data_IF_490706923191
#
_entry.id   IF_490706923191
#
_cell.length_a   1.000
_cell.length_b   1.000
_cell.length_c   1.000
_cell.angle_alpha   90.00
_cell.angle_beta   90.00
_cell.angle_gamma   90.00
#
_symmetry.space_group_name_H-M   'P 1'
#
loop_
_entity.id
_entity.type
_entity.pdbx_description
1 polymer ?
#
# COMPACT_ATOMS: atom_id res chain seq x y z
N UNK A 1 38.38 13.95 38.02
CA UNK A 1 36.98 14.71 38.87
C UNK A 1 36.78 15.64 37.96
N UNK A 2 36.24 16.43 36.90
CA UNK A 2 34.66 15.24 36.55
C UNK A 2 34.60 15.68 34.53
N UNK A 3 34.31 14.33 33.97
CA UNK A 3 32.68 14.15 33.85
C UNK A 3 32.73 12.85 32.97
N UNK A 4 32.57 11.92 33.22
CA UNK A 4 32.14 10.61 32.61
C UNK A 4 30.30 10.60 32.47
N UNK A 5 30.00 11.60 32.02
CA UNK A 5 28.71 11.32 31.77
C UNK A 5 28.49 12.08 29.91
N UNK A 6 29.32 11.82 28.90
CA UNK A 6 28.99 12.03 27.74
C UNK A 6 29.22 10.39 27.21
N UNK A 7 28.22 9.12 27.44
CA UNK A 7 27.91 8.30 26.57
C UNK A 7 27.08 7.32 27.60
N UNK A 8 25.68 8.01 27.20
CA UNK A 8 24.49 7.23 26.96
C UNK A 8 23.31 8.27 26.30
N UNK A 9 22.44 7.72 25.53
CA UNK A 9 21.21 8.27 24.74
C UNK A 9 21.06 8.82 23.39
N UNK A 10 22.34 8.50 22.60
CA UNK A 10 22.28 8.29 20.88
C UNK A 10 21.91 6.54 20.98
N UNK A 11 21.56 6.13 21.91
CA UNK A 11 20.04 4.77 20.76
C UNK A 11 19.41 5.31 19.35
N UNK A 12 20.10 5.34 18.48
CA UNK A 12 18.96 5.62 17.95
C UNK A 12 18.44 4.15 17.60
N UNK A 13 17.29 4.14 17.92
CA UNK A 13 16.30 3.10 17.49
C UNK A 13 16.53 2.63 16.25
N UNK A 14 17.50 1.46 15.88
CA UNK A 14 17.26 0.72 14.97
C UNK A 14 15.49 -0.26 15.20
N UNK A 15 14.53 0.24 14.71
CA UNK A 15 13.74 -0.78 15.09
C UNK A 15 13.94 -1.70 13.96
N UNK A 16 14.44 -3.15 14.59
CA UNK A 16 14.64 -4.38 14.08
C UNK A 16 13.55 -4.47 13.39
N UNK A 17 13.96 -4.55 12.14
CA UNK A 17 13.75 -4.42 10.18
C UNK A 17 12.97 -6.24 10.62
N UNK A 18 11.44 -6.34 10.32
CA UNK A 18 11.07 -7.77 10.41
C UNK A 18 10.76 -7.66 9.08
N UNK A 19 11.64 -8.92 8.30
CA UNK A 19 10.87 -8.98 6.61
C UNK A 19 10.21 -10.58 6.78
N UNK A 20 8.85 -10.06 5.97
CA UNK A 20 7.94 -11.16 5.62
C UNK A 20 7.81 -10.98 3.91
N UNK A 21 7.49 -12.38 3.79
CA UNK A 21 7.42 -12.66 2.23
C UNK A 21 6.18 -12.26 1.81
N UNK A 22 5.88 -12.35 0.08
CA UNK A 22 4.45 -12.10 -0.30
C UNK A 22 3.52 -12.50 0.32
N UNK A 23 2.37 -11.87 0.15
CA UNK A 23 0.98 -11.67 0.56
C UNK A 23 0.29 -11.58 0.13
N UNK A 24 -0.81 -12.64 -0.41
CA UNK A 24 -2.19 -12.63 -0.87
C UNK A 24 -3.36 -12.84 -0.17
N UNK A 25 -4.16 -11.85 -0.03
CA UNK A 25 -5.55 -11.95 0.44
C UNK A 25 -6.75 -12.48 -0.43
N UNK A 26 -7.15 -13.66 -0.43
CA UNK A 26 -7.78 -13.39 -1.68
C UNK A 26 -9.24 -14.21 -0.85
N UNK A 27 -10.16 -13.94 -1.76
CA UNK A 27 -11.42 -14.35 -1.48
C UNK A 27 -12.54 -14.55 -0.17
N UNK A 28 -11.29 -14.07 0.76
CA UNK A 28 -11.76 -13.63 2.33
C UNK A 28 -10.80 -12.75 3.26
N UNK A 29 -11.16 -12.27 3.61
CA UNK A 29 -10.25 -11.35 4.91
C UNK A 29 -9.73 -11.93 5.40
N UNK A 30 -9.62 -13.14 6.26
CA UNK A 30 -9.36 -14.16 6.79
C UNK A 30 -8.44 -14.91 5.98
N UNK A 31 -8.49 -14.97 4.83
CA UNK A 31 -7.54 -16.05 4.26
C UNK A 31 -6.68 -15.46 3.30
N UNK A 32 -5.47 -15.56 3.89
CA UNK A 32 -4.21 -15.36 3.07
C UNK A 32 -3.40 -16.64 2.66
N UNK A 33 -3.57 -16.11 1.30
CA UNK A 33 -1.99 -17.33 0.68
C UNK A 33 -1.12 -16.95 1.03
N UNK A 34 -0.18 -17.65 1.44
CA UNK A 34 1.06 -17.78 1.37
C UNK A 34 2.52 -18.95 1.06
N UNK A 35 3.10 -18.46 0.21
CA UNK A 35 4.47 -19.50 -0.03
C UNK A 35 4.00 -21.28 1.02
N UNK A 36 3.28 -22.00 -0.02
CA UNK A 36 3.36 -23.25 0.33
C UNK A 36 4.36 -23.67 1.90
N UNK A 37 5.23 -23.35 1.15
CA UNK A 37 6.98 -23.03 1.80
C UNK A 37 6.70 -23.07 3.84
N UNK A 38 5.34 -22.23 3.63
CA UNK A 38 6.42 -21.35 5.14
C UNK A 38 4.35 -21.47 5.99
N UNK A 39 4.35 -22.30 6.86
CA UNK A 39 3.20 -22.24 7.93
C UNK A 39 2.75 -21.03 8.57
N UNK A 40 3.40 -20.04 7.62
CA UNK A 40 3.15 -18.34 8.75
C UNK A 40 2.12 -18.25 9.15
N UNK A 41 1.64 -17.42 10.82
CA UNK A 41 0.25 -17.43 11.12
C UNK A 41 0.49 -15.94 10.84
N UNK A 42 -0.63 -15.36 10.45
CA UNK A 42 -1.28 -13.82 10.87
C UNK A 42 -0.81 -13.54 11.67
N UNK A 43 -0.71 -13.73 12.95
CA UNK A 43 0.41 -13.38 14.40
C UNK A 43 1.32 -12.70 13.74
N UNK A 44 2.36 -13.56 13.24
CA UNK A 44 3.93 -13.02 12.40
C UNK A 44 3.61 -12.25 11.88
N UNK A 45 2.74 -12.22 11.22
CA UNK A 45 2.21 -10.72 9.64
C UNK A 45 2.39 -9.31 10.31
N UNK A 46 1.97 -9.66 12.07
CA UNK A 46 1.41 -8.33 12.25
C UNK A 46 2.58 -7.61 12.42
N UNK A 47 4.14 -8.33 12.80
CA UNK A 47 5.04 -7.77 13.22
C UNK A 47 5.79 -7.29 12.08
N UNK A 48 5.48 -7.75 10.88
CA UNK A 48 6.24 -7.54 9.38
C UNK A 48 6.83 -5.83 9.40
N UNK A 49 7.64 -5.31 9.09
CA UNK A 49 7.51 -4.10 8.46
C UNK A 49 8.32 -4.08 7.25
N UNK A 50 8.50 -5.01 6.51
CA UNK A 50 9.31 -4.76 5.51
C UNK A 50 8.27 -6.30 4.56
N UNK A 51 7.65 -5.89 3.43
CA UNK A 51 6.87 -7.39 2.62
C UNK A 51 8.10 -7.36 1.34
N UNK A 52 9.11 -8.32 1.66
CA UNK A 52 9.79 -8.94 0.27
C UNK A 52 8.71 -9.11 -0.43
N UNK A 53 8.95 -8.92 -1.70
CA UNK A 53 7.88 -8.99 -2.71
C UNK A 53 5.97 -8.07 -2.98
N UNK A 54 5.34 -9.14 -3.04
CA UNK A 54 3.97 -8.48 -3.36
C UNK A 54 3.30 -8.69 -2.27
N UNK A 55 2.00 -7.14 -2.61
CA UNK A 55 1.23 -7.76 -1.45
C UNK A 55 -0.19 -7.28 -2.51
N UNK A 56 -1.00 -8.49 -2.19
CA UNK A 56 -2.44 -8.72 -2.68
C UNK A 56 -3.10 -8.82 -2.03
N UNK A 57 -4.81 -7.81 -2.14
CA UNK A 57 -5.68 -8.58 -1.43
C UNK A 57 -6.75 -8.31 -2.58
N UNK A 58 -7.61 -9.25 -3.11
CA UNK A 58 -8.27 -9.70 -4.33
C UNK A 58 -9.63 -10.46 -3.78
N UNK A 59 -10.56 -10.21 -5.08
CA UNK A 59 -11.69 -11.23 -5.16
C UNK A 59 -12.81 -11.49 -3.54
N UNK A 60 -12.63 -10.26 -2.79
CA UNK A 60 -13.28 -10.28 -1.61
C UNK A 60 -14.43 -9.59 -2.13
N UNK A 61 -15.67 -10.11 -2.53
CA UNK A 61 -16.98 -9.65 -2.93
C UNK A 61 -18.17 -10.06 -2.33
N UNK A 62 -17.82 -10.91 -1.35
CA UNK A 62 -19.25 -10.84 -0.05
C UNK A 62 -19.46 -10.02 0.55
N UNK A 63 -20.91 -9.61 0.85
CA UNK A 63 -21.52 -8.56 1.55
C UNK A 63 -21.16 -8.94 2.85
N UNK A 64 -21.25 -10.01 3.42
CA UNK A 64 -21.06 -10.91 4.67
C UNK A 64 -19.74 -9.83 5.41
N UNK A 65 -19.10 -9.43 4.46
CA UNK A 65 -17.74 -8.60 5.02
C UNK A 65 -17.97 -7.02 5.36
N UNK A 66 -17.49 -6.61 6.71
CA UNK A 66 -16.88 -5.15 6.67
C UNK A 66 -16.34 -4.88 6.37
N UNK A 67 -15.69 -3.16 6.56
CA UNK A 67 -14.20 -2.71 6.46
C UNK A 67 -13.22 -3.45 7.53
N UNK A 68 -14.20 -3.36 9.03
CA UNK A 68 -13.32 -4.11 10.19
C UNK A 68 -12.94 -5.48 10.28
N UNK A 69 -13.11 -6.10 9.00
CA UNK A 69 -12.95 -7.73 9.04
C UNK A 69 -11.34 -7.81 8.43
N UNK A 70 -11.19 -7.00 7.80
CA UNK A 70 -9.57 -6.61 6.71
C UNK A 70 -8.48 -6.59 8.28
N UNK A 71 -7.36 -7.48 7.81
CA UNK A 71 -6.55 -7.30 8.96
C UNK A 71 -5.80 -5.87 8.93
N UNK A 72 -5.20 -5.75 10.10
CA UNK A 72 -4.07 -4.57 10.19
C UNK A 72 -2.53 -4.73 10.18
N UNK A 73 -1.63 -4.51 9.14
CA UNK A 73 -0.81 -4.14 8.82
C UNK A 73 0.03 -2.89 9.55
N UNK A 74 0.09 -2.73 10.83
CA UNK A 74 0.38 -1.34 11.54
C UNK A 74 2.61 -1.52 11.81
N UNK A 75 3.03 -2.08 11.87
CA UNK A 75 4.35 -1.89 11.66
C UNK A 75 4.57 -2.06 9.99
N UNK A 76 3.90 -2.20 9.20
CA UNK A 76 4.69 -2.69 7.64
C UNK A 76 4.83 -1.05 7.08
N UNK A 77 5.83 -0.78 6.83
CA UNK A 77 6.51 0.16 5.99
C UNK A 77 6.90 0.52 4.52
N UNK A 78 7.35 -0.94 4.41
CA UNK A 78 7.99 -1.53 2.74
C UNK A 78 7.34 -2.20 2.27
N UNK A 79 6.96 -2.07 1.29
CA UNK A 79 6.62 -3.16 -0.19
C UNK A 79 7.64 -3.13 -1.05
N UNK A 80 8.43 -4.25 -1.58
CA UNK A 80 9.51 -4.43 -2.44
C UNK A 80 9.29 -4.62 -3.79
N UNK A 81 7.92 -5.39 -3.85
CA UNK A 81 7.23 -5.47 -5.30
C UNK A 81 6.09 -4.42 -5.25
N UNK A 82 4.55 -5.13 -5.87
CA UNK A 82 3.87 -4.01 -6.39
C UNK A 82 2.80 -4.51 -5.00
N UNK A 83 1.60 -3.47 -4.93
CA UNK A 83 0.32 -3.93 -4.29
C UNK A 83 -0.93 -3.43 -5.27
N UNK A 84 -1.40 -4.58 -5.41
CA UNK A 84 -2.92 -4.68 -5.61
C UNK A 84 -4.07 -4.65 -4.59
N UNK A 85 -4.44 -3.85 -4.84
CA UNK A 85 -6.22 -3.90 -4.42
C UNK A 85 -7.37 -4.19 -5.69
N UNK A 86 -7.90 -5.45 -5.72
CA UNK A 86 -8.46 -5.79 -6.88
C UNK A 86 -10.23 -6.39 -6.44
N UNK A 87 -11.25 -5.74 -7.02
CA UNK A 87 -12.27 -6.43 -7.04
C UNK A 87 -12.73 -6.89 -5.62
N UNK A 88 -12.66 -5.75 -4.49
CA UNK A 88 -13.01 -5.83 -3.05
C UNK A 88 -14.11 -4.56 -2.68
N UNK A 89 -15.37 -5.71 -2.42
CA UNK A 89 -16.50 -4.93 -1.92
C UNK A 89 -16.30 -3.99 -0.69
N UNK A 90 -15.76 -4.75 0.45
CA UNK A 90 -16.16 -4.52 1.48
C UNK A 90 -15.06 -3.80 2.50
N UNK A 91 -14.34 -2.96 1.55
CA UNK A 91 -12.79 -2.55 1.80
C UNK A 91 -13.41 -0.60 1.54
N UNK A 92 -13.40 0.20 2.52
CA UNK A 92 -13.61 1.57 2.71
C UNK A 92 -12.43 2.59 1.71
N UNK A 93 -11.29 2.16 2.77
CA UNK A 93 -9.62 2.53 2.73
C UNK A 93 -8.95 1.88 3.42
N UNK A 94 -7.35 2.32 2.62
CA UNK A 94 -6.59 1.38 3.27
C UNK A 94 -5.80 2.32 4.16
N UNK A 95 -6.30 2.89 4.86
CA UNK A 95 -5.53 3.96 6.06
C UNK A 95 -5.37 2.93 7.68
N UNK A 96 -6.62 2.28 7.27
CA UNK A 96 -6.55 0.85 8.57
C UNK A 96 -5.77 -0.41 8.32
N UNK A 97 -5.29 -0.40 7.33
CA UNK A 97 -4.87 -1.76 6.48
C UNK A 97 -3.01 -1.23 6.86
N UNK A 98 -2.96 -0.14 5.97
CA UNK A 98 -1.38 0.19 5.72
C UNK A 98 -1.12 1.20 6.21
N UNK A 99 -1.49 1.87 7.88
CA UNK A 99 -1.50 2.95 8.37
C UNK A 99 0.34 3.70 8.37
N UNK A 100 1.29 2.92 7.89
CA UNK A 100 2.67 3.41 8.11
C UNK A 100 3.18 3.05 6.58
N UNK A 101 2.77 2.38 5.86
CA UNK A 101 3.45 2.43 4.39
C UNK A 101 3.94 3.54 3.60
N UNK A 102 4.94 3.33 3.67
CA UNK A 102 6.20 4.54 2.99
C UNK A 102 5.92 4.50 1.38
N UNK A 103 7.27 2.82 1.28
CA UNK A 103 7.79 2.78 -0.17
C UNK A 103 6.73 1.99 -0.94
N UNK A 104 6.61 1.89 -2.06
CA UNK A 104 6.19 0.37 -2.84
C UNK A 104 7.75 0.67 -3.64
N UNK A 105 8.50 -0.87 -3.93
CA UNK A 105 10.02 -0.57 -4.30
C UNK A 105 9.41 -1.35 -6.09
N UNK A 106 8.53 -1.63 -6.13
CA UNK A 106 8.46 -2.42 -7.31
C UNK A 106 9.23 -3.04 -8.70
N UNK A 107 9.75 -3.92 -8.19
CA UNK A 107 10.76 -5.23 -8.24
C UNK A 107 10.03 -5.99 -9.11
N UNK A 108 8.65 -6.03 -8.42
CA UNK A 108 7.83 -7.07 -9.71
C UNK A 108 6.37 -6.15 -9.99
N UNK A 109 6.54 -5.68 -11.11
CA UNK A 109 5.02 -5.15 -11.36
C UNK A 109 3.84 -5.76 -12.08
N UNK A 110 3.00 -5.55 -11.84
CA UNK A 110 1.60 -5.88 -12.88
C UNK A 110 0.99 -4.85 -14.17
N UNK A 111 1.24 -5.72 -15.42
CA UNK A 111 1.60 -4.52 -16.50
C UNK A 111 2.16 -2.98 -16.77
N UNK A 112 3.23 -3.09 -15.81
CA UNK A 112 4.43 -1.93 -15.78
C UNK A 112 3.97 -1.09 -14.27
N UNK A 113 2.91 -1.56 -13.57
CA UNK A 113 2.04 -0.88 -12.56
C UNK A 113 2.58 -1.73 -11.47
N UNK A 114 3.38 -0.85 -10.19
CA UNK A 114 3.46 -0.71 -9.24
C UNK A 114 2.65 -0.66 -8.02
N UNK A 115 1.45 0.42 -8.24
CA UNK A 115 -0.08 0.31 -7.57
C UNK A 115 -1.01 0.05 -8.28
N UNK A 116 -1.61 -1.13 -8.00
CA UNK A 116 -2.84 -1.08 -8.69
C UNK A 116 -4.15 -1.29 -8.28
N UNK A 117 -5.15 -0.31 -8.01
CA UNK A 117 -6.33 -0.28 -7.02
C UNK A 117 -7.40 -0.30 -7.96
N UNK A 118 -7.98 -1.86 -8.37
CA UNK A 118 -9.08 -1.90 -9.65
C UNK A 118 -10.34 -2.07 -9.13
N UNK A 119 -11.34 -1.62 -10.26
CA UNK A 119 -13.02 -2.63 -9.72
C UNK A 119 -13.41 -2.68 -8.11
N UNK A 120 -12.86 -1.80 -7.21
CA UNK A 120 -13.43 -2.13 -5.76
C UNK A 120 -14.59 -0.93 -5.70
N UNK A 121 -15.84 -1.95 -4.93
CA UNK A 121 -17.09 -1.13 -5.15
C UNK A 121 -17.70 0.18 -4.32
N UNK A 122 -16.73 -0.17 -2.93
CA UNK A 122 -16.99 0.39 -1.51
C UNK A 122 -15.56 1.28 -1.23
N UNK A 123 -14.56 1.24 -1.91
CA UNK A 123 -13.48 1.76 -1.96
C UNK A 123 -13.53 3.95 -1.74
N UNK A 124 -13.61 4.36 -1.00
CA UNK A 124 -14.19 5.69 -0.73
C UNK A 124 -12.78 6.58 -0.95
N UNK A 125 -11.55 6.16 -0.35
CA UNK A 125 -10.58 6.69 -0.31
C UNK A 125 -9.26 5.92 -0.28
N UNK A 126 -8.23 6.06 -1.08
CA UNK A 126 -7.33 5.36 -1.36
C UNK A 126 -6.60 5.28 -0.07
N UNK A 127 -6.36 6.17 1.28
CA UNK A 127 -5.64 6.11 2.42
C UNK A 127 -4.37 5.48 3.22
N UNK A 128 -3.75 5.92 1.86
CA UNK A 128 -2.22 5.69 2.04
C UNK A 128 -1.38 6.83 2.84
N UNK A 129 -1.59 7.68 4.31
CA UNK A 129 -1.09 8.92 4.34
C UNK A 129 0.43 8.66 4.62
N UNK A 130 0.89 8.15 4.56
CA UNK A 130 2.51 7.97 4.49
C UNK A 130 3.55 7.63 3.54
N UNK A 131 2.31 7.45 2.39
CA UNK A 131 3.77 6.72 1.00
C UNK A 131 4.38 7.77 0.49
N UNK A 132 5.52 8.10 0.55
CA UNK A 132 6.00 9.14 -0.09
C UNK A 132 6.34 8.54 -1.16
N UNK A 133 7.08 7.43 -1.32
CA UNK A 133 8.13 6.28 -2.71
C UNK A 133 7.03 5.43 -3.11
N UNK A 134 7.03 5.96 -4.56
CA UNK A 134 7.00 4.41 -5.63
C UNK A 134 8.44 4.59 -6.37
N UNK A 135 9.31 3.20 -6.16
CA UNK A 135 10.71 3.46 -6.80
C UNK A 135 10.59 3.00 -8.28
N UNK A 136 10.11 2.51 -8.90
CA UNK A 136 9.72 1.75 -9.94
C UNK A 136 8.04 1.12 -10.24
N UNK A 137 7.81 1.03 -11.85
CA UNK A 137 6.21 0.79 -12.42
C UNK A 137 5.70 2.66 -11.51
N UNK A 138 4.40 2.19 -12.55
CA UNK A 138 3.16 3.22 -12.56
C UNK A 138 2.06 3.13 -11.53
N UNK A 139 1.40 3.88 -11.48
CA UNK A 139 0.08 3.91 -10.90
C UNK A 139 -1.62 3.71 -11.61
N UNK A 140 -1.90 2.54 -11.20
CA UNK A 140 -3.38 2.39 -11.83
C UNK A 140 -4.32 2.37 -10.46
N UNK A 141 -5.39 3.43 -11.32
CA UNK A 141 -6.65 3.79 -10.45
C UNK A 141 -7.88 3.64 -11.07
N UNK A 142 -8.21 2.57 -11.28
CA UNK A 142 -9.36 2.16 -12.01
C UNK A 142 -10.77 1.79 -11.99
N UNK A 143 -12.20 2.60 -12.86
CA UNK A 143 -13.30 1.71 -12.02
C UNK A 143 -13.67 1.33 -10.66
N UNK A 144 -13.10 2.33 -9.65
CA UNK A 144 -13.30 2.28 -8.39
C UNK A 144 -13.66 3.37 -8.41
N UNK A 145 -16.33 2.62 -8.65
CA UNK A 145 -17.08 3.36 -8.40
C UNK A 145 -17.44 4.61 -7.09
N UNK A 146 -16.65 4.36 -5.79
CA UNK A 146 -16.81 5.24 -4.93
C UNK A 146 -16.07 5.86 -4.92
N UNK A 147 -14.52 5.86 -5.09
CA UNK A 147 -13.27 6.36 -4.84
C UNK A 147 -13.32 7.50 -4.93
N UNK A 148 -13.18 8.65 -4.14
CA UNK A 148 -12.87 9.93 -4.16
C UNK A 148 -11.76 10.58 -3.90
N UNK A 149 -11.76 11.76 -4.67
CA UNK A 149 -10.27 12.59 -4.10
C UNK A 149 -8.93 11.82 -4.85
N UNK A 150 -8.91 10.72 -5.49
CA UNK A 150 -8.16 10.21 -5.94
C UNK A 150 -7.00 11.15 -7.37
N UNK A 151 -8.57 11.87 -7.86
CA UNK A 151 -8.00 13.31 -8.97
C UNK A 151 -7.06 13.98 -8.40
N UNK A 152 -6.76 14.42 -6.82
CA UNK A 152 -6.27 15.77 -6.45
C UNK A 152 -4.56 15.48 -5.98
N UNK A 153 -4.09 14.23 -6.27
CA UNK A 153 -3.24 13.89 -5.81
C UNK A 153 -2.07 13.65 -6.59
N UNK A 154 -1.13 14.65 -6.32
CA UNK A 154 0.07 14.28 -7.41
C UNK A 154 1.20 13.18 -7.64
N UNK A 155 0.73 12.15 -7.94
CA UNK A 155 1.74 10.96 -8.39
C UNK A 155 2.77 11.45 -8.63
N UNK A 156 2.81 12.28 -9.13
CA UNK A 156 4.63 12.52 -10.33
C UNK A 156 5.59 12.84 -9.21
N UNK A 157 5.18 13.55 -7.47
CA UNK A 157 6.26 13.68 -6.74
C UNK A 157 6.23 12.49 -5.89
N UNK A 158 5.73 11.23 -6.16
CA UNK A 158 6.04 9.90 -5.64
C UNK A 158 6.50 9.32 -6.20
N UNK A 159 6.33 9.06 -7.48
CA UNK A 159 7.14 7.89 -8.92
C UNK A 159 7.96 9.31 -8.90
N UNK A 160 9.76 8.03 -8.56
CA UNK A 160 11.21 8.44 -9.01
C UNK A 160 11.36 7.86 -10.12
N UNK A 161 11.19 6.49 -10.89
CA UNK A 161 11.67 5.81 -11.37
C UNK A 161 11.06 5.70 -12.89
N UNK A 162 11.53 5.78 -13.91
CA UNK A 162 12.12 5.99 -15.23
C UNK A 162 10.45 5.33 -15.74
N UNK A 163 10.02 4.31 -15.04
CA UNK A 163 9.14 3.69 -15.36
C UNK A 163 7.64 4.71 -14.92
N UNK A 164 6.90 5.45 -15.01
CA UNK A 164 6.26 6.19 -14.08
C UNK A 164 4.56 6.84 -14.63
N UNK A 165 3.78 5.39 -15.08
CA UNK A 165 2.50 5.64 -16.14
C UNK A 165 1.99 5.60 -15.15
N UNK A 166 0.64 7.09 -15.44
CA UNK A 166 -0.24 7.10 -14.28
C UNK A 166 -1.33 7.33 -15.14
N UNK A 167 -2.00 6.20 -14.67
CA UNK A 167 -3.62 5.81 -15.41
C UNK A 167 -4.46 5.77 -13.98
N UNK A 168 -5.31 6.79 -14.74
CA UNK A 168 -6.31 6.84 -13.48
C UNK A 168 -7.54 6.96 -14.03
N UNK A 169 -9.15 6.70 -13.52
CA UNK A 169 -10.30 7.28 -14.05
C UNK A 169 -10.13 8.37 -15.42
N UNK A 170 -9.63 9.42 -14.86
CA UNK A 170 -9.81 10.71 -14.86
C UNK A 170 -8.96 10.87 -16.09
N UNK A 171 -7.74 9.86 -16.50
CA UNK A 171 -7.20 10.28 -17.58
C UNK A 171 -7.56 9.56 -19.20
N UNK A 172 -8.91 9.22 -19.33
CA UNK A 172 -9.70 9.15 -20.40
C UNK A 172 -9.81 10.65 -20.97
N UNK A 173 -9.87 11.24 -20.02
CA UNK A 173 -10.26 13.02 -20.96
C UNK A 173 -9.37 14.00 -20.36
N UNK A 174 -8.79 14.37 -21.82
CA UNK A 174 -7.55 15.57 -21.32
C UNK A 174 -6.83 16.02 -20.24
N UNK A 175 -5.69 16.34 -20.18
CA UNK A 175 -4.93 17.50 -19.81
C UNK A 175 -5.08 18.63 -19.37
N UNK A 176 -5.76 18.77 -18.51
CA UNK A 176 -6.22 20.10 -18.11
C UNK A 176 -6.49 20.16 -16.26
N UNK A 177 -5.49 19.88 -15.58
CA UNK A 177 -6.51 20.31 -14.15
C UNK A 177 -4.73 19.79 -13.35
N UNK A 178 -3.67 20.51 -13.84
CA UNK A 178 -2.15 20.69 -12.97
C UNK A 178 -2.19 21.65 -12.29
N UNK A 179 -3.22 22.32 -11.63
CA UNK A 179 -3.24 23.22 -10.69
C UNK A 179 -4.04 23.16 -9.28
N UNK A 180 -4.92 21.77 -9.58
CA UNK A 180 -5.73 21.48 -8.15
C UNK A 180 -5.00 20.24 -7.32
N UNK A 181 -4.04 19.74 -8.18
CA UNK A 181 -3.18 18.92 -7.01
C UNK A 181 -2.51 19.21 -5.73
N UNK A 182 -2.79 18.44 -5.02
CA UNK A 182 -2.55 18.44 -3.43
C UNK A 182 -1.36 17.63 -2.97
N UNK A 183 -0.13 17.89 -1.94
CA UNK A 183 0.41 16.84 -1.74
C UNK A 183 -0.13 15.97 -0.34
N UNK A 184 -1.42 16.50 -0.01
CA UNK A 184 -1.81 16.11 1.43
C UNK A 184 -2.21 14.93 1.21
N UNK A 185 -1.40 13.87 1.54
CA UNK A 185 -1.73 12.59 2.00
C UNK A 185 -2.56 11.58 1.38
N UNK A 186 -1.95 10.51 0.00
CA UNK A 186 -2.35 9.37 -0.41
C UNK A 186 -3.28 8.67 0.83
#
# INVERSE_FOLDING_TARGET
MWSIWIFSLLTLSAHDDVYCRSLDIRNSPNMAFQDKETNEKWSTLANCTVMEGDFSVSMITSSNFTHENFPVFKRLRVITGHLLIFQVSALRSLKRLFPNLRIIGGQELIMNYALVIYQNTHLVEIGLPKLTTIINGGVRIMDNTQLCYSRYIDWSQILIGPANDILTDQNKGSDSGKNDKIFLSV
#
